data_IF_195247712108
#
_entry.id   IF_195247712108
#
_cell.length_a   1.000
_cell.length_b   1.000
_cell.length_c   1.000
_cell.angle_alpha   90.00
_cell.angle_beta   90.00
_cell.angle_gamma   90.00
#
_symmetry.space_group_name_H-M   'P 1'
#
loop_
_entity.id
_entity.type
_entity.pdbx_description
1 polymer ?
#
# COMPACT_ATOMS: atom_id res chain seq x y z
N UNK A 1 0.30 13.84 17.17
CA UNK A 1 0.21 13.42 19.08
C UNK A 1 -0.31 12.44 19.17
N UNK A 2 -0.21 11.67 20.28
CA UNK A 2 -1.11 10.69 20.67
C UNK A 2 -0.77 10.54 22.57
N UNK A 3 -1.80 9.75 22.87
CA UNK A 3 -1.27 9.40 24.45
C UNK A 3 0.51 8.38 24.49
N UNK A 4 1.47 8.58 25.06
CA UNK A 4 1.94 7.67 24.70
C UNK A 4 2.21 5.92 25.13
N UNK A 5 1.01 6.12 26.02
CA UNK A 5 0.93 4.75 26.19
C UNK A 5 0.42 3.79 24.72
N UNK A 6 -0.32 4.37 24.32
CA UNK A 6 -0.54 4.04 22.75
C UNK A 6 0.60 3.55 21.92
N UNK A 7 1.64 4.35 22.34
CA UNK A 7 3.22 3.62 21.69
C UNK A 7 3.71 3.02 22.08
N UNK A 8 3.87 2.80 23.55
CA UNK A 8 5.11 2.11 24.26
C UNK A 8 4.33 1.77 25.61
N UNK A 9 3.48 1.48 26.07
CA UNK A 9 3.06 0.78 27.29
C UNK A 9 3.32 -0.40 26.60
N UNK A 10 3.65 -1.43 27.85
CA UNK A 10 3.55 -2.83 27.83
C UNK A 10 2.18 -3.63 27.03
N UNK A 11 1.62 -3.32 27.52
CA UNK A 11 0.17 -4.17 27.52
C UNK A 11 -0.67 -3.68 25.27
N UNK A 12 -0.28 -2.19 25.48
CA UNK A 12 -1.39 -1.57 24.12
C UNK A 12 -0.49 -1.06 22.98
N UNK A 13 0.90 -0.65 23.69
CA UNK A 13 1.71 0.14 22.92
C UNK A 13 2.12 -0.69 21.65
N UNK A 14 1.85 0.24 20.50
CA UNK A 14 2.18 -0.07 19.00
C UNK A 14 3.94 -0.27 18.65
N UNK A 15 4.39 0.09 19.28
CA UNK A 15 6.00 0.14 19.27
C UNK A 15 7.00 -0.88 19.90
N UNK A 16 6.12 -1.48 20.61
CA UNK A 16 6.87 -2.30 22.00
C UNK A 16 6.74 -4.02 21.55
N UNK A 17 7.86 -4.66 22.16
CA UNK A 17 7.28 -6.10 22.28
C UNK A 17 6.36 -6.79 22.77
N UNK A 18 5.92 -5.84 24.08
CA UNK A 18 4.72 -6.03 24.75
C UNK A 18 4.38 -7.33 25.07
N UNK A 19 3.22 -7.57 25.89
CA UNK A 19 2.98 -8.54 26.69
C UNK A 19 1.78 -9.26 25.29
N UNK A 20 0.74 -8.33 24.81
CA UNK A 20 0.32 -8.81 24.24
C UNK A 20 0.34 -8.99 22.61
N UNK A 21 1.88 -9.61 22.28
CA UNK A 21 1.93 -9.40 20.98
C UNK A 21 1.61 -10.87 20.58
N UNK A 22 1.93 -10.47 18.98
CA UNK A 22 1.21 -11.96 18.33
C UNK A 22 2.75 -12.23 17.19
N UNK A 23 2.42 -13.32 16.48
CA UNK A 23 3.96 -13.65 15.95
C UNK A 23 3.55 -12.58 14.21
N UNK A 24 4.34 -12.32 13.98
CA UNK A 24 4.42 -11.54 12.45
C UNK A 24 4.63 -12.45 11.29
N UNK A 25 5.12 -12.17 10.11
CA UNK A 25 5.37 -12.51 9.25
C UNK A 25 6.95 -13.17 9.20
N UNK A 26 7.84 -11.91 9.27
CA UNK A 26 9.34 -12.01 9.80
C UNK A 26 9.94 -12.99 11.19
N UNK A 27 8.74 -12.87 12.13
CA UNK A 27 9.24 -13.65 13.43
C UNK A 27 9.41 -14.65 13.35
N UNK A 28 10.49 -15.29 13.98
CA UNK A 28 10.68 -16.64 13.35
C UNK A 28 10.61 -17.82 14.85
N UNK A 29 10.41 -19.05 15.20
CA UNK A 29 10.56 -19.23 16.57
C UNK A 29 12.01 -19.77 16.95
N UNK A 30 12.52 -18.76 17.69
CA UNK A 30 11.83 -19.00 19.04
C UNK A 30 11.79 -17.31 19.54
N UNK A 31 11.96 -16.41 18.55
CA UNK A 31 11.60 -15.37 19.10
C UNK A 31 10.11 -15.06 19.81
N UNK A 32 10.10 -14.12 20.22
CA UNK A 32 8.42 -13.55 21.60
C UNK A 32 7.86 -13.20 20.23
N UNK A 33 6.68 -13.05 21.00
CA UNK A 33 4.79 -12.36 20.26
C UNK A 33 5.55 -11.05 20.34
N UNK A 34 5.14 -9.64 19.53
CA UNK A 34 5.66 -8.42 19.88
C UNK A 34 4.42 -8.02 19.05
N UNK A 35 4.00 -6.66 19.82
CA UNK A 35 2.60 -5.94 19.71
C UNK A 35 2.67 -5.04 18.49
N UNK A 36 4.10 -4.70 17.88
CA UNK A 36 3.97 -4.14 16.85
C UNK A 36 3.18 -4.97 15.62
N UNK A 37 3.24 -6.44 16.15
CA UNK A 37 2.57 -7.24 14.93
C UNK A 37 1.04 -7.63 14.89
N UNK A 38 0.32 -6.85 16.09
CA UNK A 38 -1.17 -6.61 16.38
C UNK A 38 -2.16 -6.16 14.80
N UNK A 39 -3.25 -6.67 15.00
CA UNK A 39 -4.60 -5.86 13.71
C UNK A 39 -4.86 -5.25 15.03
N UNK A 40 -4.46 -3.61 15.28
CA UNK A 40 -4.49 -2.65 15.86
C UNK A 40 -4.94 -1.15 15.64
N UNK A 41 -5.07 -0.51 15.74
CA UNK A 41 -4.82 0.68 15.78
C UNK A 41 -5.15 1.60 17.26
N UNK A 42 -4.55 2.46 16.98
CA UNK A 42 -4.47 3.72 18.37
C UNK A 42 -4.93 4.92 17.78
N UNK A 43 -5.78 5.67 19.01
CA UNK A 43 -6.01 7.10 18.38
C UNK A 43 -4.72 7.45 18.42
N UNK A 44 -5.16 8.89 17.31
CA UNK A 44 -3.88 9.91 17.38
C UNK A 44 -4.73 11.16 16.45
N UNK A 45 -3.99 12.52 16.76
CA UNK A 45 -3.59 13.71 16.38
C UNK A 45 -3.09 13.93 15.32
N UNK A 46 -3.14 14.24 14.10
CA UNK A 46 -2.70 13.86 12.93
C UNK A 46 -2.36 15.11 12.24
N UNK A 47 -0.68 16.21 12.28
CA UNK A 47 -0.72 17.68 11.74
C UNK A 47 0.25 17.20 10.38
N UNK A 48 0.14 18.02 9.31
CA UNK A 48 0.97 18.11 8.61
C UNK A 48 1.41 19.87 8.02
N UNK A 49 2.26 20.34 8.30
CA UNK A 49 3.19 21.37 7.58
C UNK A 49 3.62 21.64 6.55
N UNK A 50 2.85 22.28 5.74
CA UNK A 50 3.36 22.10 4.39
C UNK A 50 5.00 22.95 4.31
N UNK A 51 5.27 23.04 3.05
CA UNK A 51 6.94 23.75 3.32
C UNK A 51 7.00 25.13 3.27
N UNK A 52 6.32 25.97 3.42
CA UNK A 52 6.17 27.07 3.80
C UNK A 52 6.02 27.76 4.76
N UNK A 53 5.52 26.77 5.53
CA UNK A 53 5.11 26.08 7.26
C UNK A 53 3.60 26.54 7.65
N UNK A 54 2.69 26.54 6.65
CA UNK A 54 1.14 26.75 6.65
C UNK A 54 0.70 25.37 7.37
N UNK A 55 -0.57 25.46 7.95
CA UNK A 55 -1.00 24.30 8.08
C UNK A 55 -1.46 23.65 7.59
N UNK A 56 -1.61 22.83 6.34
CA UNK A 56 -1.77 22.23 5.66
C UNK A 56 -3.35 21.51 6.30
N UNK A 57 -2.89 20.35 7.36
CA UNK A 57 -4.49 19.74 7.70
C UNK A 57 -3.72 19.19 9.37
N UNK A 58 -4.82 19.78 10.42
CA UNK A 58 -4.57 18.72 11.78
C UNK A 58 -6.04 17.48 11.59
N UNK A 59 -6.09 16.98 12.07
CA UNK A 59 -7.27 15.87 12.24
C UNK A 59 -6.57 14.77 13.30
N UNK A 60 -7.85 14.40 13.50
CA UNK A 60 -7.80 12.78 14.46
C UNK A 60 -7.94 11.67 13.52
N UNK A 61 -7.32 10.66 13.38
CA UNK A 61 -6.96 9.80 13.18
C UNK A 61 -6.33 8.07 13.82
N UNK A 62 -6.78 7.16 13.12
CA UNK A 62 -6.18 5.70 13.73
C UNK A 62 -5.02 5.28 13.10
N UNK A 63 -4.17 5.24 13.80
CA UNK A 63 -2.81 4.61 13.43
C UNK A 63 -2.16 3.07 13.62
N UNK A 64 -1.36 2.51 12.59
CA UNK A 64 -1.50 1.38 13.14
C UNK A 64 -0.03 0.50 12.47
N UNK A 65 0.68 -0.18 12.77
CA UNK A 65 2.43 -0.26 12.14
C UNK A 65 1.61 -1.21 10.81
N UNK A 66 2.61 -0.75 10.23
CA UNK A 66 2.20 -1.20 8.50
C UNK A 66 3.01 -2.12 8.46
N UNK A 67 3.59 -2.92 7.22
CA UNK A 67 4.71 -4.13 6.59
C UNK A 67 4.76 -5.19 6.87
N UNK A 68 5.37 -5.78 6.22
CA UNK A 68 5.79 -7.29 7.22
C UNK A 68 7.16 -7.14 7.80
N UNK A 69 8.16 -7.92 7.22
CA UNK A 69 9.54 -7.67 7.57
C UNK A 69 10.15 -6.62 8.85
N UNK A 70 9.71 -5.09 7.91
CA UNK A 70 10.04 -3.75 8.19
C UNK A 70 9.67 -3.71 9.39
N UNK A 71 8.74 -4.16 10.16
CA UNK A 71 8.38 -4.22 11.33
C UNK A 71 9.47 -4.54 12.28
N UNK A 72 10.22 -4.87 11.85
CA UNK A 72 11.55 -4.99 13.08
C UNK A 72 12.34 -4.06 12.68
N UNK A 73 12.35 -3.47 12.08
CA UNK A 73 13.47 -1.68 12.11
C UNK A 73 12.74 -0.82 13.14
N UNK A 74 13.92 0.04 13.71
CA UNK A 74 13.80 0.49 14.51
C UNK A 74 12.17 1.69 14.45
N UNK A 75 12.77 2.39 12.74
CA UNK A 75 11.85 2.99 12.75
C UNK A 75 10.63 2.49 11.49
N UNK A 76 9.61 2.02 12.75
CA UNK A 76 8.49 2.09 11.57
C UNK A 76 7.78 2.62 10.92
N UNK A 77 6.85 1.97 9.78
CA UNK A 77 5.95 2.31 8.99
C UNK A 77 4.84 2.46 9.66
N UNK A 78 3.94 3.35 9.28
CA UNK A 78 2.66 3.53 10.17
C UNK A 78 1.46 3.66 8.68
N UNK A 79 0.68 2.63 9.17
CA UNK A 79 -0.55 2.75 7.98
C UNK A 79 -1.59 3.98 9.20
N UNK A 80 -2.18 4.70 8.23
CA UNK A 80 -3.22 6.13 8.96
C UNK A 80 -4.60 5.30 8.63
N UNK A 81 -5.34 5.71 9.39
CA UNK A 81 -6.57 5.92 9.04
C UNK A 81 -8.22 6.19 9.16
N UNK A 82 -8.46 6.93 8.30
CA UNK A 82 -9.72 7.87 8.61
C UNK A 82 -10.91 7.42 9.02
N UNK A 83 -11.50 7.54 10.04
CA UNK A 83 -12.27 6.84 10.24
C UNK A 83 -13.53 8.08 10.96
N UNK A 84 -14.54 7.48 11.37
CA UNK A 84 -15.67 8.63 12.00
C UNK A 84 -15.68 8.52 13.73
N UNK A 85 -14.90 6.89 13.89
CA UNK A 85 -15.34 6.58 15.26
C UNK A 85 -13.67 7.73 16.10
N UNK A 86 -12.85 8.04 14.99
CA UNK A 86 -11.58 9.39 15.38
C UNK A 86 -12.28 10.55 15.22
N UNK A 87 -13.24 11.17 14.73
CA UNK A 87 -13.83 11.76 14.28
C UNK A 87 -14.11 12.37 12.71
N UNK A 88 -13.23 12.01 11.77
CA UNK A 88 -13.36 12.37 10.53
C UNK A 88 -13.64 10.82 10.25
N UNK A 89 -14.18 10.65 8.85
CA UNK A 89 -14.51 9.56 8.14
C UNK A 89 -13.43 9.66 6.44
N UNK A 90 -13.52 10.54 6.22
CA UNK A 90 -12.29 10.96 5.46
C UNK A 90 -11.06 12.20 5.42
N UNK A 91 -10.15 12.25 4.85
CA UNK A 91 -9.41 13.29 4.92
C UNK A 91 -9.81 13.88 3.49
N UNK A 92 -10.12 15.17 3.60
CA UNK A 92 -10.37 16.18 2.60
C UNK A 92 -9.30 17.16 2.77
N UNK A 93 -8.03 16.66 1.52
CA UNK A 93 -7.12 17.69 1.78
C UNK A 93 -5.92 17.24 0.33
N UNK A 94 -6.03 17.41 -0.48
CA UNK A 94 -4.68 17.30 -1.65
C UNK A 94 -3.39 17.27 -0.69
N UNK A 95 -3.10 16.01 -0.55
CA UNK A 95 -1.81 15.57 0.06
C UNK A 95 -0.84 15.67 -0.85
N UNK A 96 -1.56 15.08 -2.49
CA UNK A 96 -0.11 14.79 -3.42
C UNK A 96 -0.12 15.74 -4.94
N UNK A 97 0.16 17.00 -4.60
CA UNK A 97 0.09 17.69 -5.89
C UNK A 97 0.12 17.38 -7.14
N UNK A 98 0.72 15.74 -7.41
CA UNK A 98 0.69 15.21 -8.66
C UNK A 98 -0.37 14.14 -8.96
N UNK A 99 -1.57 14.20 -8.02
CA UNK A 99 -2.54 14.01 -8.69
C UNK A 99 -4.01 15.31 -7.98
N UNK A 100 -5.31 15.12 -9.25
CA UNK A 100 -5.98 16.05 -8.15
C UNK A 100 -7.09 15.11 -7.42
N UNK A 101 -6.69 14.66 -6.29
CA UNK A 101 -6.86 13.72 -5.54
C UNK A 101 -7.03 14.61 -4.07
N UNK A 102 -8.44 14.77 -3.82
CA UNK A 102 -8.63 15.79 -2.42
C UNK A 102 -9.51 14.97 -1.22
N UNK A 103 -9.56 13.89 -0.95
CA UNK A 103 -10.19 12.91 -0.40
C UNK A 103 -9.49 11.29 -0.39
N UNK A 104 -9.41 11.19 1.11
CA UNK A 104 -8.69 10.32 1.14
C UNK A 104 -9.15 9.34 3.03
N UNK A 105 -9.49 7.50 2.54
CA UNK A 105 -9.81 7.26 3.80
C UNK A 105 -8.54 6.59 4.24
N UNK A 106 -7.40 6.40 3.64
CA UNK A 106 -6.24 5.86 3.96
C UNK A 106 -5.29 6.14 3.53
N UNK A 107 -4.00 6.65 4.67
CA UNK A 107 -2.59 6.88 4.16
C UNK A 107 -1.51 5.91 4.82
N UNK A 108 -0.29 5.52 3.90
CA UNK A 108 0.65 5.46 4.36
C UNK A 108 1.81 6.04 4.76
N UNK A 109 2.66 6.02 5.68
CA UNK A 109 3.80 6.98 6.09
C UNK A 109 4.82 5.56 6.11
N UNK A 110 5.53 5.86 4.93
CA UNK A 110 6.87 4.07 4.89
C UNK A 110 8.09 4.86 5.23
N UNK A 111 8.77 4.14 5.75
CA UNK A 111 9.80 4.27 6.62
C UNK A 111 10.98 4.06 5.53
N UNK A 112 10.66 3.55 4.68
CA UNK A 112 11.78 3.47 2.68
C UNK A 112 11.74 2.05 2.78
N UNK A 113 11.31 1.10 3.95
CA UNK A 113 10.59 0.02 4.05
C UNK A 113 12.53 -1.05 3.42
N UNK A 114 12.44 -2.30 2.78
CA UNK A 114 14.09 -2.72 2.87
C UNK A 114 15.38 -1.84 1.88
N UNK A 115 15.00 -0.58 1.75
CA UNK A 115 15.40 0.58 1.38
C UNK A 115 15.80 1.64 2.57
N UNK A 116 15.44 1.11 3.84
CA UNK A 116 15.50 1.96 5.08
C UNK A 116 16.68 2.70 5.30
N UNK A 117 17.76 1.58 5.50
CA UNK A 117 19.30 2.12 5.81
C UNK A 117 20.48 2.48 4.65
N UNK A 118 19.79 2.21 4.11
CA UNK A 118 20.23 3.05 2.82
C UNK A 118 19.72 4.79 1.95
N UNK A 119 19.10 4.49 0.81
CA UNK A 119 18.92 5.80 -0.06
C UNK A 119 17.74 5.94 0.38
N UNK A 120 16.27 5.84 0.54
CA UNK A 120 14.99 5.56 0.90
C UNK A 120 13.88 5.90 0.19
N UNK A 121 15.07 6.13 -1.39
CA UNK A 121 14.44 7.10 -2.72
C UNK A 121 13.70 5.58 -3.60
N UNK A 122 14.49 4.30 -3.13
CA UNK A 122 13.92 3.07 -4.62
C UNK A 122 12.72 3.23 -4.92
N UNK A 123 12.22 3.03 -4.09
CA UNK A 123 10.40 2.83 -4.60
C UNK A 123 9.79 4.51 -4.53
N UNK A 124 10.42 5.47 -4.65
CA UNK A 124 9.80 6.84 -5.38
C UNK A 124 10.39 6.94 -6.23
N UNK A 125 11.41 6.71 -6.32
CA UNK A 125 11.98 6.95 -7.97
C UNK A 125 11.38 5.67 -9.14
N UNK A 126 10.96 4.12 -9.04
CA UNK A 126 10.24 3.82 -9.97
C UNK A 126 8.97 4.13 -10.01
N UNK A 127 8.08 4.68 -9.08
CA UNK A 127 7.16 5.79 -9.22
C UNK A 127 6.92 6.65 -10.42
N UNK A 128 8.25 7.18 -10.04
CA UNK A 128 8.41 8.77 -10.64
C UNK A 128 8.71 8.41 -12.35
N UNK A 129 9.89 7.66 -12.26
CA UNK A 129 9.97 6.98 -13.71
C UNK A 129 9.18 6.10 -14.73
N UNK A 130 7.73 5.89 -14.05
CA UNK A 130 6.73 5.50 -14.68
C UNK A 130 5.62 6.73 -14.85
N UNK A 131 5.61 7.11 -13.99
CA UNK A 131 5.08 8.03 -14.28
C UNK A 131 4.58 8.59 -15.36
N UNK A 132 3.20 9.08 -16.06
CA UNK A 132 2.97 9.61 -17.54
C UNK A 132 3.99 9.32 -18.18
N UNK A 133 4.42 8.05 -18.40
CA UNK A 133 5.44 7.56 -19.40
C UNK A 133 4.94 5.84 -19.81
N UNK A 134 4.58 5.58 -19.18
CA UNK A 134 3.91 3.63 -19.26
C UNK A 134 2.36 3.91 -18.71
N UNK A 135 1.49 2.63 -19.39
CA UNK A 135 0.04 2.61 -19.07
C UNK A 135 0.73 1.91 -17.75
N UNK A 136 1.12 2.41 -16.89
CA UNK A 136 0.73 1.84 -15.14
C UNK A 136 0.44 2.57 -13.99
N UNK A 137 -0.29 2.19 -13.40
CA UNK A 137 -0.85 2.84 -11.85
C UNK A 137 0.49 2.85 -11.16
N UNK A 138 0.51 4.54 -10.64
CA UNK A 138 1.23 4.66 -9.58
C UNK A 138 0.93 5.06 -8.51
N UNK A 139 1.80 5.00 -7.20
CA UNK A 139 1.51 5.68 -6.26
C UNK A 139 2.13 6.73 -6.25
N UNK A 140 1.37 8.19 -5.71
CA UNK A 140 1.73 9.39 -5.28
C UNK A 140 2.53 9.38 -4.09
N UNK A 141 3.22 9.85 -3.56
CA UNK A 141 4.53 10.15 -2.57
C UNK A 141 4.87 11.36 -2.20
N UNK A 142 4.95 12.01 -0.70
CA UNK A 142 5.37 13.20 -0.36
C UNK A 142 6.49 13.00 1.00
N UNK A 143 7.98 12.99 0.51
CA UNK A 143 8.84 12.57 1.49
C UNK A 143 8.57 14.25 2.59
N UNK A 144 8.41 13.34 3.73
CA UNK A 144 8.01 14.33 5.24
C UNK A 144 9.43 13.85 6.36
N UNK A 145 9.52 15.08 7.13
CA UNK A 145 10.00 14.91 8.20
C UNK A 145 9.40 14.36 9.90
N UNK A 146 9.24 13.37 10.14
CA UNK A 146 8.48 12.88 11.02
C UNK A 146 8.01 13.75 12.19
N UNK A 147 7.57 14.22 12.86
CA UNK A 147 7.43 14.22 14.29
C UNK A 147 6.29 13.27 15.19
N UNK A 148 7.24 12.76 16.57
CA UNK A 148 5.74 11.91 17.69
C UNK A 148 6.38 12.75 18.70
N UNK A 149 4.75 12.70 18.91
CA UNK A 149 4.83 13.44 20.42
C UNK A 149 6.12 14.77 20.47
N UNK A 150 6.22 15.42 19.63
CA UNK A 150 7.31 16.40 19.59
C UNK A 150 8.76 15.93 19.08
N UNK A 151 8.99 14.50 19.72
CA UNK A 151 10.26 14.04 19.15
C UNK A 151 10.82 13.60 17.85
N UNK A 152 11.70 14.12 17.08
CA UNK A 152 11.77 13.69 15.73
C UNK A 152 12.24 12.34 15.19
N UNK A 153 11.72 11.98 14.93
CA UNK A 153 11.56 10.43 14.13
C UNK A 153 12.05 9.84 12.87
N UNK A 154 12.83 10.75 11.94
CA UNK A 154 13.45 10.50 11.02
C UNK A 154 12.79 10.82 9.75
N UNK A 155 12.78 10.89 8.26
CA UNK A 155 12.26 11.30 6.97
C UNK A 155 11.35 9.89 7.22
N UNK A 156 10.29 9.54 6.73
CA UNK A 156 9.60 9.20 6.01
C UNK A 156 9.00 9.63 4.67
N UNK A 157 8.35 8.45 3.93
CA UNK A 157 7.62 8.74 2.50
C UNK A 157 6.50 8.34 3.23
N UNK A 158 5.24 10.24 3.05
CA UNK A 158 4.04 9.40 2.81
C UNK A 158 3.37 9.32 1.53
N UNK A 159 2.53 8.49 1.48
CA UNK A 159 1.73 7.82 0.37
C UNK A 159 0.52 7.34 -0.24
N UNK A 160 -0.30 6.86 -0.91
CA UNK A 160 -0.91 6.81 -1.10
C UNK A 160 -1.34 4.98 -0.88
N UNK A 161 -2.20 4.62 0.30
CA UNK A 161 -2.36 3.22 0.51
C UNK A 161 -2.78 2.19 -0.76
N UNK A 162 -2.45 1.12 -1.24
CA UNK A 162 -2.65 0.60 -2.47
C UNK A 162 -3.38 -0.27 -2.38
N UNK A 163 -4.74 -0.55 -1.98
CA UNK A 163 -6.30 -0.88 -1.75
C UNK A 163 -7.17 -0.68 -2.28
N UNK A 164 -8.54 -1.22 -2.02
CA UNK A 164 -9.78 -0.71 -2.53
C UNK A 164 -10.39 0.87 -3.31
N UNK A 165 -9.90 1.67 -1.95
CA UNK A 165 -9.91 3.07 -2.24
C UNK A 165 -8.76 3.58 -3.17
N UNK A 166 -8.00 3.07 -3.20
CA UNK A 166 -6.67 3.92 -4.76
C UNK A 166 -7.17 3.70 -5.92
N UNK A 167 -8.03 2.06 -5.98
CA UNK A 167 -8.46 1.85 -7.25
C UNK A 167 -9.73 3.31 -8.06
N UNK A 168 -10.71 2.99 -6.71
CA UNK A 168 -11.65 4.41 -6.53
C UNK A 168 -11.13 5.52 -6.90
N UNK A 169 -10.27 5.93 -5.98
CA UNK A 169 -9.64 7.35 -5.93
C UNK A 169 -8.90 7.78 -7.50
N UNK A 170 -8.52 6.47 -8.62
CA UNK A 170 -7.46 7.11 -9.03
C UNK A 170 -8.14 6.50 -10.59
N UNK A 171 -8.75 5.69 -10.51
CA UNK A 171 -9.55 5.25 -11.84
C UNK A 171 -11.32 5.53 -11.74
N UNK A 172 -11.60 5.41 -10.78
CA UNK A 172 -12.88 5.63 -10.42
C UNK A 172 -14.18 4.99 -10.38
N UNK A 173 -13.72 3.08 -10.53
CA UNK A 173 -14.02 2.13 -10.09
C UNK A 173 -14.97 1.88 -8.62
N UNK A 174 -15.81 1.78 -8.43
CA UNK A 174 -16.59 1.18 -6.86
C UNK A 174 -15.75 0.31 -6.27
N UNK A 175 -15.35 0.53 -5.08
CA UNK A 175 -14.28 0.08 -4.25
C UNK A 175 -15.07 -1.23 -3.90
N UNK A 176 -16.25 -1.52 -3.91
CA UNK A 176 -17.21 -3.02 -3.41
C UNK A 176 -17.17 -3.55 -4.50
N UNK A 177 -16.73 -3.05 -6.25
CA UNK A 177 -17.08 -4.07 -7.51
C UNK A 177 -15.85 -4.09 -7.60
N UNK A 178 -14.54 -4.54 -7.07
CA UNK A 178 -13.42 -5.26 -7.79
C UNK A 178 -12.65 -6.17 -7.16
N UNK A 179 -12.26 -7.52 -8.08
CA UNK A 179 -11.67 -8.19 -7.69
C UNK A 179 -10.17 -7.79 -7.68
N UNK A 180 -9.60 -7.85 -6.47
CA UNK A 180 -8.35 -7.63 -6.41
C UNK A 180 -7.58 -8.75 -5.73
N UNK A 181 -6.27 -9.07 -6.72
CA UNK A 181 -5.27 -10.17 -6.34
C UNK A 181 -4.01 -10.05 -5.80
N UNK A 182 -3.01 -11.02 -5.35
CA UNK A 182 -1.59 -10.68 -4.84
C UNK A 182 -1.09 -11.68 -4.90
N UNK A 183 0.08 -11.35 -5.16
CA UNK A 183 1.38 -12.77 -5.83
C UNK A 183 0.73 -13.66 -6.63
N UNK A 184 0.74 -15.17 -6.15
CA UNK A 184 -0.21 -16.42 -6.63
C UNK A 184 -1.52 -16.56 -6.62
N UNK A 185 -2.13 -15.26 -7.20
CA UNK A 185 -3.74 -15.04 -7.43
C UNK A 185 -4.54 -15.66 -5.42
N UNK A 186 -3.44 -15.04 -4.44
CA UNK A 186 -4.21 -14.46 -3.35
C UNK A 186 -5.06 -13.30 -3.20
N UNK A 187 -6.69 -13.52 -3.03
CA UNK A 187 -7.75 -12.70 -2.69
C UNK A 187 -7.31 -11.85 -1.81
N UNK A 188 -7.27 -10.18 -2.65
CA UNK A 188 -7.76 -9.14 -1.36
C UNK A 188 -8.90 -9.01 -1.17
N UNK A 189 -9.89 -8.66 -2.24
CA UNK A 189 -11.20 -8.22 -2.39
C UNK A 189 -11.98 -9.00 -3.64
N UNK A 190 -12.97 -9.31 -4.37
CA UNK A 190 -13.55 -10.29 -4.78
C UNK A 190 -13.33 -11.39 -4.61
N UNK A 191 -13.38 -12.25 -6.01
CA UNK A 191 -13.22 -13.42 -6.46
C UNK A 191 -11.92 -13.59 -7.20
N UNK A 192 -11.40 -14.73 -7.27
CA UNK A 192 -10.04 -15.05 -8.38
C UNK A 192 -10.73 -16.03 -9.49
N UNK A 193 -11.97 -16.10 -9.62
CA UNK A 193 -12.66 -17.40 -10.44
C UNK A 193 -12.38 -16.77 -11.98
N UNK A 194 -12.49 -15.45 -12.52
CA UNK A 194 -12.11 -14.86 -13.88
C UNK A 194 -10.71 -15.13 -13.96
N UNK A 195 -9.42 -15.08 -13.15
CA UNK A 195 -7.99 -14.96 -13.10
C UNK A 195 -8.06 -16.32 -13.70
N UNK A 196 -8.77 -17.29 -12.53
CA UNK A 196 -8.19 -18.91 -12.60
C UNK A 196 -8.79 -19.21 -14.10
N UNK A 197 -10.02 -18.69 -14.83
CA UNK A 197 -10.54 -19.34 -15.83
C UNK A 197 -9.76 -18.70 -17.08
N UNK A 198 -9.35 -17.08 -16.85
CA UNK A 198 -7.78 -16.93 -17.63
C UNK A 198 -6.99 -17.96 -17.84
N UNK A 199 -5.92 -18.23 -16.70
CA UNK A 199 -4.94 -18.97 -16.22
C UNK A 199 -5.32 -20.72 -16.58
N UNK A 200 -5.99 -20.90 -16.72
CA UNK A 200 -6.71 -22.45 -16.68
C UNK A 200 -6.80 -22.55 -18.42
N UNK A 201 -7.22 -21.30 -18.92
CA UNK A 201 -7.12 -21.57 -20.95
C UNK A 201 -6.08 -21.54 -21.01
N UNK A 202 -5.21 -20.30 -20.69
CA UNK A 202 -3.84 -20.18 -21.15
C UNK A 202 -3.11 -22.02 -21.34
N UNK A 203 -3.38 -22.15 -19.66
CA UNK A 203 -2.69 -23.85 -19.85
C UNK A 203 -3.18 -25.36 -20.42
N UNK A 204 -4.27 -24.58 -20.65
CA UNK A 204 -5.39 -25.68 -21.75
C UNK A 204 -4.93 -25.89 -23.07
N UNK A 205 -4.57 -24.34 -23.84
CA UNK A 205 -4.75 -24.05 -25.20
C UNK A 205 -3.13 -23.29 -26.12
N UNK A 206 -3.41 -23.68 -27.42
CA UNK A 206 -2.41 -23.13 -27.86
C UNK A 206 -2.12 -21.73 -28.10
N UNK A 207 -2.23 -20.91 -27.33
CA UNK A 207 -1.95 -19.08 -27.05
C UNK A 207 -1.14 -19.09 -28.31
N UNK A 208 -0.63 -19.75 -29.65
CA UNK A 208 -0.20 -19.30 -31.05
C UNK A 208 -1.15 -19.15 -31.70
N UNK A 209 -2.02 -20.15 -31.24
CA UNK A 209 -3.53 -19.53 -32.37
C UNK A 209 -4.07 -18.18 -32.23
N UNK A 210 -4.38 -17.41 -33.53
CA UNK A 210 -4.90 -16.05 -33.41
C UNK A 210 -6.23 -16.26 -32.63
N UNK A 211 -7.41 -16.84 -32.27
CA UNK A 211 -8.43 -17.19 -32.11
C UNK A 211 -8.25 -17.19 -30.35
N UNK A 212 -7.07 -17.73 -29.74
CA UNK A 212 -6.83 -18.26 -28.52
C UNK A 212 -6.67 -16.96 -27.55
N UNK A 213 -5.34 -16.32 -28.73
CA UNK A 213 -4.15 -15.10 -28.27
C UNK A 213 -6.21 -14.01 -28.34
N UNK A 214 -6.70 -13.92 -29.32
CA UNK A 214 -7.95 -12.87 -29.19
C UNK A 214 -8.70 -13.08 -28.18
N UNK A 215 -8.96 -14.12 -27.45
CA UNK A 215 -9.89 -14.30 -26.33
C UNK A 215 -8.95 -13.99 -24.92
N UNK A 216 -7.74 -14.29 -24.77
CA UNK A 216 -7.20 -13.57 -23.83
C UNK A 216 -6.92 -12.39 -23.55
N UNK A 217 -7.07 -11.42 -25.15
CA UNK A 217 -6.81 -10.15 -24.91
C UNK A 217 -8.04 -9.59 -24.40
N UNK A 218 -9.13 -10.06 -24.62
CA UNK A 218 -10.76 -10.06 -23.85
C UNK A 218 -10.29 -9.69 -22.70
N UNK A 219 -9.69 -10.85 -21.72
CA UNK A 219 -9.80 -10.73 -19.99
C UNK A 219 -8.33 -10.05 -19.49
N UNK A 220 -7.65 -9.45 -20.09
CA UNK A 220 -6.79 -8.76 -19.32
C UNK A 220 -6.52 -7.74 -20.59
N UNK A 221 -5.61 -6.95 -19.50
CA UNK A 221 -5.15 -5.84 -20.40
C UNK A 221 -3.40 -6.12 -20.74
N UNK A 222 -3.36 -6.35 -21.95
CA UNK A 222 -2.40 -7.30 -22.60
C UNK A 222 -1.11 -6.08 -22.42
N UNK A 223 -1.36 -4.57 -23.53
CA UNK A 223 -0.68 -3.56 -23.37
C UNK A 223 0.02 -3.34 -22.19
N UNK A 224 -0.90 -2.90 -20.91
CA UNK A 224 -1.01 -2.45 -19.59
C UNK A 224 0.20 -3.67 -19.13
N UNK A 225 -0.05 -5.03 -19.53
CA UNK A 225 0.81 -5.86 -18.48
C UNK A 225 2.18 -6.03 -19.50
N UNK A 226 2.23 -5.28 -20.48
CA UNK A 226 3.66 -5.57 -21.06
C UNK A 226 4.62 -4.46 -20.14
N UNK A 227 3.67 -3.42 -20.46
CA UNK A 227 4.59 -1.89 -19.77
C UNK A 227 4.76 -2.35 -18.02
N UNK A 228 3.96 -3.21 -17.39
CA UNK A 228 4.52 -3.86 -16.13
C UNK A 228 5.79 -4.64 -16.17
N UNK A 229 6.12 -5.39 -17.19
CA UNK A 229 6.80 -6.84 -17.62
C UNK A 229 8.31 -5.88 -17.82
N UNK A 230 8.25 -4.72 -18.87
CA UNK A 230 9.02 -3.92 -18.55
C UNK A 230 9.66 -3.40 -17.71
N UNK A 231 8.80 -2.47 -17.05
CA UNK A 231 9.09 -1.64 -15.34
C UNK A 231 9.65 -2.98 -14.51
N UNK A 232 9.12 -4.17 -14.41
CA UNK A 232 10.00 -5.31 -13.75
C UNK A 232 10.94 -5.41 -13.88
N UNK A 233 11.62 -5.78 -14.90
CA UNK A 233 12.76 -6.43 -15.47
C UNK A 233 13.73 -5.12 -15.80
N UNK A 234 13.06 -3.81 -16.14
CA UNK A 234 14.08 -2.87 -16.00
C UNK A 234 14.98 -2.43 -14.75
N UNK A 235 13.79 -2.43 -13.98
CA UNK A 235 14.12 -2.41 -12.12
C UNK A 235 14.85 -3.65 -11.16
N UNK A 236 15.08 -4.41 -12.10
CA UNK A 236 15.79 -5.87 -11.74
C UNK A 236 15.59 -6.54 -10.19
N UNK A 237 13.53 -6.67 -10.12
CA UNK A 237 12.94 -6.76 -8.92
C UNK A 237 13.16 -8.09 -8.56
N UNK A 238 14.15 -8.70 -7.78
CA UNK A 238 14.36 -10.36 -7.75
C UNK A 238 13.21 -10.78 -6.56
N UNK A 239 12.28 -10.33 -6.32
CA UNK A 239 11.45 -11.34 -5.09
C UNK A 239 10.21 -11.30 -6.21
N UNK A 240 9.93 -10.49 -7.29
CA UNK A 240 9.15 -10.78 -8.67
C UNK A 240 9.23 -11.99 -9.50
N UNK A 241 9.08 -12.42 -10.11
CA UNK A 241 7.42 -12.53 -9.81
C UNK A 241 6.29 -13.24 -8.58
N UNK A 242 7.52 -14.22 -7.76
CA UNK A 242 6.62 -14.80 -6.53
C UNK A 242 6.49 -13.61 -5.53
N UNK A 243 6.51 -12.36 -5.32
CA UNK A 243 5.82 -11.32 -4.54
C UNK A 243 5.94 -9.86 -5.48
N UNK A 244 5.45 -9.00 -4.70
CA UNK A 244 5.20 -7.47 -5.31
C UNK A 244 4.59 -7.43 -6.57
N UNK A 245 3.39 -8.14 -6.35
CA UNK A 245 2.38 -7.35 -7.33
C UNK A 245 1.26 -7.86 -6.78
N UNK A 246 0.19 -6.94 -7.06
CA UNK A 246 -0.99 -6.38 -7.25
C UNK A 246 -1.52 -6.49 -8.60
N UNK A 247 -2.58 -7.10 -8.78
CA UNK A 247 -3.24 -6.68 -10.30
C UNK A 247 -4.60 -6.82 -10.37
N UNK A 248 -5.76 -5.88 -10.57
CA UNK A 248 -7.05 -5.95 -10.36
C UNK A 248 -8.14 -6.05 -11.67
N UNK A 249 -9.15 -6.08 -11.54
CA UNK A 249 -10.19 -6.09 -12.50
C UNK A 249 -11.72 -4.85 -11.79
N UNK A 250 -12.54 -4.37 -12.79
CA UNK A 250 -13.39 -3.96 -12.19
C UNK A 250 -14.51 -5.27 -12.35
N UNK A 251 -15.63 -5.47 -11.96
CA UNK A 251 -16.67 -6.39 -12.08
C UNK A 251 -17.47 -6.22 -12.81
N UNK A 252 -17.01 -5.33 -14.40
CA UNK A 252 -18.39 -5.51 -15.26
C UNK A 252 -17.94 -6.19 -16.60
N UNK A 253 -18.56 -6.48 -16.99
CA UNK A 253 -18.68 -7.39 -18.83
C UNK A 253 -17.59 -7.42 -19.44
N UNK A 254 -17.15 -6.21 -19.64
CA UNK A 254 -15.81 -5.56 -20.01
C UNK A 254 -14.39 -5.02 -19.06
N UNK A 255 -14.38 -5.55 -17.98
CA UNK A 255 -13.67 -5.44 -17.25
C UNK A 255 -12.59 -6.54 -16.80
N UNK A 256 -11.09 -6.07 -17.35
CA UNK A 256 -9.96 -6.65 -17.63
C UNK A 256 -8.65 -6.02 -16.69
#
# INVERSE_FOLDING_TARGET
>A
TTDPDNLFSNERGIYVEGTNGILGYCTRFPEPPKNWNQDWERPARLELFEKNREEGFAVNAGIKIGGGCTRLYNQKSLDIYFRSEYGTSKLEYQVFEDKPITSFDRLALRSGGQDWHRAMIRNAATQSMVRNRMDLGYQAFKPVSVFINGDYWGIHMLREKQNEDFIESNYGFDENELDILSGSANVKEGSSDHYDAMIDFIGSNDISLPENYDWVSEQMDIDQYIDYQIAQIYWANGDWPANNIIFWRPQTPDGK
#
